data_IF_039338905848
#
_entry.id   IF_039338905848
#
_cell.length_a   1.000
_cell.length_b   1.000
_cell.length_c   1.000
_cell.angle_alpha   90.00
_cell.angle_beta   90.00
_cell.angle_gamma   90.00
#
_symmetry.space_group_name_H-M   'P 1'
#
loop_
_entity.id
_entity.type
_entity.pdbx_description
1 polymer ?
#
# COMPACT_ATOMS: atom_id res chain seq x y z
N UNK A 1 4.26 0.42 -6.85
CA UNK A 1 3.85 -0.53 -5.74
C UNK A 1 2.41 -0.11 -5.77
N UNK A 2 1.61 1.06 -5.86
CA UNK A 2 0.71 1.32 -6.29
C UNK A 2 -0.69 0.26 -6.83
N UNK A 3 0.29 0.37 -8.31
CA UNK A 3 -0.46 -0.58 -9.50
C UNK A 3 -0.37 -2.10 -8.80
N UNK A 4 0.93 -2.29 -8.13
CA UNK A 4 0.97 -3.69 -7.62
C UNK A 4 0.04 -4.35 -6.71
N UNK A 5 -0.14 -3.52 -5.81
CA UNK A 5 -1.58 -3.40 -4.87
C UNK A 5 -2.72 -3.90 -5.51
N UNK A 6 -3.27 -2.72 -6.57
CA UNK A 6 -4.53 -2.46 -7.54
C UNK A 6 -4.74 -4.12 -8.20
N UNK A 7 -3.57 -4.88 -8.59
CA UNK A 7 -3.43 -5.76 -9.06
C UNK A 7 -3.49 -7.12 -8.11
N UNK A 8 -3.40 -6.86 -6.73
CA UNK A 8 -3.49 -7.58 -5.77
C UNK A 8 -2.41 -8.47 -5.45
N UNK A 9 -1.46 -8.37 -5.18
CA UNK A 9 0.48 -8.83 -5.66
C UNK A 9 0.13 -8.52 -3.81
N UNK A 10 0.62 -9.02 -2.98
CA UNK A 10 1.25 -8.95 -1.57
C UNK A 10 2.31 -8.50 -1.46
N UNK A 11 2.86 -6.91 -0.92
CA UNK A 11 3.81 -6.59 -0.95
C UNK A 11 4.86 -7.12 -0.08
N UNK A 12 5.87 -6.98 -0.06
CA UNK A 12 7.26 -7.12 1.20
C UNK A 12 7.96 -5.94 1.18
N UNK A 13 7.62 -4.96 2.24
CA UNK A 13 7.90 -4.23 2.17
C UNK A 13 9.01 -3.80 3.92
N UNK A 14 10.24 -2.65 3.94
CA UNK A 14 10.81 -2.21 4.93
C UNK A 14 10.12 -1.28 5.40
N UNK A 15 9.08 -0.67 4.92
CA UNK A 15 8.40 0.74 5.34
C UNK A 15 6.91 1.27 4.91
N UNK A 16 6.48 -0.16 5.52
CA UNK A 16 5.21 -0.35 5.79
C UNK A 16 4.15 1.22 6.01
N UNK A 17 4.61 1.82 7.17
CA UNK A 17 4.14 2.96 7.24
C UNK A 17 4.23 4.36 6.63
N UNK A 18 5.07 4.09 5.42
CA UNK A 18 5.23 5.08 4.45
C UNK A 18 4.07 5.81 3.29
N UNK A 19 3.35 4.64 3.38
CA UNK A 19 2.09 4.86 2.93
C UNK A 19 0.54 5.50 4.13
N UNK A 20 -0.13 6.55 3.36
CA UNK A 20 -0.97 7.80 4.09
C UNK A 20 -1.98 6.83 5.77
N UNK A 21 -1.77 5.51 4.91
CA UNK A 21 -2.71 4.72 6.07
C UNK A 21 -1.44 3.69 6.16
N UNK A 22 -1.00 3.32 6.87
CA UNK A 22 0.42 2.09 7.20
C UNK A 22 -0.41 0.79 6.50
N UNK A 23 0.49 0.08 5.86
CA UNK A 23 -0.16 -1.63 5.71
C UNK A 23 0.16 -2.13 6.90
N UNK A 24 -0.69 -3.44 7.01
CA UNK A 24 -0.59 -3.88 8.36
C UNK A 24 0.75 -5.66 8.06
N UNK A 25 1.81 -6.09 8.97
CA UNK A 25 2.25 -6.67 8.72
C UNK A 25 1.23 -8.61 9.02
N UNK A 26 1.69 -9.02 7.99
CA UNK A 26 0.53 -10.12 8.43
C UNK A 26 -0.46 -10.40 7.69
N UNK A 27 -1.01 -9.18 7.42
CA UNK A 27 -2.89 -9.08 7.26
C UNK A 27 -2.76 -8.31 5.88
N UNK A 28 -2.28 -7.52 5.30
CA UNK A 28 -2.03 -7.00 3.91
C UNK A 28 -0.38 -6.67 3.27
N UNK A 29 0.29 -6.90 3.77
CA UNK A 29 1.66 -6.71 3.46
C UNK A 29 2.66 -7.84 4.18
N UNK A 30 4.06 -8.32 3.85
CA UNK A 30 4.99 -8.59 5.25
C UNK A 30 6.18 -7.23 5.33
N UNK A 31 5.91 -6.90 6.60
CA UNK A 31 7.63 -6.00 6.90
C UNK A 31 8.62 -6.92 7.30
N UNK A 32 9.59 -6.23 7.05
CA UNK A 32 11.21 -6.50 7.45
C UNK A 32 11.86 -5.47 8.10
N UNK A 33 12.59 -5.49 8.48
CA UNK A 33 13.56 -4.63 9.28
C UNK A 33 15.16 -4.63 8.84
N UNK A 34 15.82 -5.62 8.28
CA UNK A 34 16.93 -5.80 8.09
C UNK A 34 17.14 -7.08 7.44
N UNK A 35 18.63 -7.33 6.91
CA UNK A 35 18.64 -9.24 5.91
C UNK A 35 18.20 -10.29 6.44
N UNK A 36 18.20 -10.42 7.45
CA UNK A 36 17.81 -11.57 8.27
C UNK A 36 16.26 -11.71 9.02
N UNK A 37 15.90 -10.59 8.99
CA UNK A 37 13.80 -10.72 8.79
C UNK A 37 13.53 -10.55 7.63
N UNK A 38 14.12 -9.87 6.63
CA UNK A 38 13.81 -10.55 4.54
C UNK A 38 13.95 -11.76 4.57
N UNK A 39 15.21 -12.40 5.05
CA UNK A 39 14.89 -13.43 4.66
C UNK A 39 14.24 -14.79 5.24
N UNK A 40 13.57 -14.12 6.46
CA UNK A 40 12.71 -14.97 7.40
C UNK A 40 11.51 -14.85 6.65
N UNK A 41 11.21 -13.68 6.47
CA UNK A 41 9.85 -13.53 5.68
C UNK A 41 9.87 -13.98 4.32
N UNK A 42 10.86 -13.92 3.89
CA UNK A 42 10.72 -14.65 1.79
C UNK A 42 10.28 -16.49 2.50
N UNK A 43 10.96 -16.94 3.31
CA UNK A 43 11.05 -18.38 3.54
C UNK A 43 9.37 -18.53 4.27
N UNK A 44 9.08 -17.70 5.20
CA UNK A 44 6.87 -18.03 5.31
C UNK A 44 6.25 -17.41 3.79
N UNK A 45 6.54 -16.69 2.84
CA UNK A 45 5.60 -16.73 2.19
C UNK A 45 6.06 -17.69 0.57
N UNK A 46 7.12 -18.20 0.59
CA UNK A 46 7.49 -19.52 0.11
C UNK A 46 6.55 -20.36 0.38
N UNK A 47 6.64 -20.90 1.91
CA UNK A 47 5.63 -21.69 2.35
C UNK A 47 4.29 -21.76 2.66
N UNK A 48 3.28 -20.18 2.24
CA UNK A 48 2.14 -19.93 2.54
C UNK A 48 1.09 -21.04 1.55
N UNK A 49 -0.09 -21.34 2.37
CA UNK A 49 -0.79 -22.14 0.95
C UNK A 49 -1.72 -21.15 0.78
N UNK A 50 -2.75 -21.98 -0.54
CA UNK A 50 -3.05 -21.18 -1.33
C UNK A 50 -4.57 -20.25 -0.81
N UNK A 51 -4.99 -20.67 0.33
CA UNK A 51 -5.97 -20.09 0.98
C UNK A 51 -5.44 -18.75 2.03
N UNK A 52 -3.69 -19.00 2.63
CA UNK A 52 -3.50 -17.84 3.44
C UNK A 52 -3.14 -16.70 2.09
N UNK A 53 -2.57 -17.27 0.51
CA UNK A 53 -2.38 -16.09 -0.13
C UNK A 53 -3.74 -15.66 -0.65
N UNK A 54 -5.13 -16.09 -0.82
CA UNK A 54 -6.24 -15.55 -1.35
C UNK A 54 -6.72 -15.09 0.07
N UNK A 55 -6.45 -14.96 1.27
CA UNK A 55 -6.88 -14.42 2.24
C UNK A 55 -6.20 -12.83 2.03
N UNK A 56 -4.72 -12.58 2.15
CA UNK A 56 -4.55 -11.16 1.87
C UNK A 56 -4.04 -10.64 1.00
N UNK A 57 -4.00 -11.48 -0.30
CA UNK A 57 -4.59 -10.62 -1.62
C UNK A 57 -5.90 -10.16 -1.56
N UNK A 58 -6.97 -10.87 -1.18
CA UNK A 58 -8.40 -10.10 -0.51
C UNK A 58 -7.79 -8.51 0.01
N UNK A 59 -7.23 -8.82 0.98
CA UNK A 59 -7.26 -8.15 2.47
C UNK A 59 -6.26 -6.26 1.40
N UNK A 60 -4.82 -7.08 0.65
CA UNK A 60 -4.33 -5.96 -0.12
C UNK A 60 -5.53 -5.11 -0.99
N UNK A 61 -6.15 -6.23 -1.49
CA UNK A 61 -7.38 -4.83 -2.29
C UNK A 61 -8.75 -4.03 -1.79
N UNK A 62 -8.91 -4.97 -0.44
CA UNK A 62 -9.51 -4.35 0.35
C UNK A 62 -9.06 -2.65 0.51
N UNK A 63 -7.81 -2.92 1.17
CA UNK A 63 -6.88 -1.42 1.38
C UNK A 63 -6.67 -0.39 -0.12
N UNK A 64 -6.18 -1.07 -0.86
CA UNK A 64 -6.27 -0.64 -2.33
C UNK A 64 -7.89 0.15 -2.21
N UNK A 65 -8.92 -0.33 -2.55
CA UNK A 65 -10.37 0.15 -2.77
C UNK A 65 -10.27 0.97 -1.97
N UNK A 66 -10.04 0.85 -0.59
CA UNK A 66 -10.54 1.86 0.12
C UNK A 66 -9.33 3.14 0.40
N UNK A 67 -7.97 3.33 0.07
CA UNK A 67 -7.46 4.13 0.49
C UNK A 67 -6.75 4.47 -0.90
N UNK A 68 -6.60 4.01 -1.82
CA UNK A 68 -5.29 4.49 -3.08
C UNK A 68 -6.39 4.30 -4.10
N UNK A 69 -7.57 3.69 -4.42
CA UNK A 69 -7.58 3.42 -5.79
C UNK A 69 -8.73 5.30 -6.16
N UNK A 70 -8.82 5.26 -7.79
CA UNK A 70 -8.82 6.76 -8.06
C UNK A 70 -9.81 7.02 -7.40
N UNK A 71 -10.28 8.35 -6.71
CA UNK A 71 -11.15 9.13 -6.35
C UNK A 71 -11.20 9.13 -4.95
N UNK A 72 -10.31 8.28 -4.12
CA UNK A 72 -10.39 8.14 -3.15
C UNK A 72 -9.60 9.75 -2.40
N UNK A 73 -8.39 10.28 -2.57
CA UNK A 73 -7.17 11.58 -2.61
C UNK A 73 -8.57 12.36 -2.47
N UNK A 74 -9.42 12.39 -3.37
CA UNK A 74 -10.36 13.53 -3.96
C UNK A 74 -11.52 13.44 -2.88
N UNK A 75 -12.24 12.33 -2.50
CA UNK A 75 -13.21 12.16 -1.01
C UNK A 75 -12.28 12.93 -0.07
N UNK A 76 -11.11 12.00 0.03
CA UNK A 76 -10.35 12.73 1.33
C UNK A 76 -10.07 13.94 1.63
N UNK A 77 -9.83 15.14 0.38
CA UNK A 77 -9.70 16.18 0.70
C UNK A 77 -11.20 17.14 0.54
N UNK A 78 -12.20 15.98 -0.01
CA UNK A 78 -13.64 16.87 0.16
C UNK A 78 -14.75 16.20 1.37
N UNK A 79 -14.39 14.99 2.25
CA UNK A 79 -14.66 15.38 3.39
C UNK A 79 -14.83 15.73 4.38
N UNK A 80 -13.81 16.76 4.82
CA UNK A 80 -13.43 17.64 5.78
C UNK A 80 -14.27 19.39 5.76
N UNK A 81 -14.08 19.46 6.73
CA UNK A 81 -15.27 20.51 7.26
C UNK A 81 -15.13 21.88 6.56
N UNK A 82 -13.80 22.06 6.48
CA UNK A 82 -13.32 23.45 5.76
C UNK A 82 -14.03 23.76 4.51
N UNK A 83 -14.57 25.12 4.63
CA UNK A 83 -14.92 25.69 3.38
C UNK A 83 -14.10 25.67 2.11
N UNK A 84 -12.55 26.34 2.74
CA UNK A 84 -12.04 26.59 1.97
C UNK A 84 -10.71 25.08 1.87
N UNK A 85 -10.12 24.79 0.81
CA UNK A 85 -9.61 23.29 0.49
C UNK A 85 -8.38 24.33 -0.37
N UNK A 86 -6.99 24.23 0.23
CA UNK A 86 -5.68 24.22 -0.42
C UNK A 86 -5.09 22.84 -0.87
N UNK A 87 -4.71 22.80 -2.01
CA UNK A 87 -3.56 21.58 -2.43
C UNK A 87 -2.55 22.11 -2.72
N UNK A 88 -1.43 22.13 -2.38
CA UNK A 88 -0.08 22.34 -2.80
C UNK A 88 0.53 21.04 -3.52
N UNK A 89 0.55 21.45 -4.89
CA UNK A 89 0.83 20.70 -5.98
C UNK A 89 2.61 21.04 -6.10
N UNK A 90 3.56 19.80 -6.01
CA UNK A 90 5.05 20.02 -6.45
C UNK A 90 4.81 19.84 -8.11
N UNK A 91 4.59 20.97 -9.16
CA UNK A 91 4.23 20.70 -10.22
C UNK A 91 5.96 20.86 -11.20
N UNK A 92 6.68 20.42 -10.86
CA UNK A 92 8.20 20.04 -11.34
C UNK A 92 7.49 18.45 -12.06
N UNK A 93 7.89 18.80 -12.90
CA UNK A 93 8.62 17.84 -14.34
C UNK A 93 9.68 17.82 -14.78
N UNK A 94 10.24 16.63 -15.03
CA UNK A 94 11.66 15.82 -15.67
C UNK A 94 11.38 16.90 -16.59
N UNK A 95 12.20 17.53 -17.24
CA UNK A 95 12.21 17.66 -18.67
C UNK A 95 12.79 16.43 -19.75
N UNK A 96 11.36 16.27 -20.43
CA UNK A 96 11.46 15.02 -21.72
C UNK A 96 12.90 15.81 -22.45
N UNK A 97 13.74 15.09 -22.32
CA UNK A 97 14.57 15.13 -23.82
C UNK A 97 14.14 13.98 -24.84
#
# INVERSE_FOLDING_TARGET
MIEALAAGAIPILQYADYLPQPLTDGVNCFAFHDANSLQEVIQKVLAMDRAQIQTMRRKVHEYYQEYLAPGRFSKLLFSGKSANRTLLLNAYRVPRT
#
